data_IF_014029805143
#
_entry.id   IF_014029805143
#
_cell.length_a   1.000
_cell.length_b   1.000
_cell.length_c   1.000
_cell.angle_alpha   90.00
_cell.angle_beta   90.00
_cell.angle_gamma   90.00
#
_symmetry.space_group_name_H-M   'P 1'
#
loop_
_entity.id
_entity.type
_entity.pdbx_description
1 polymer ?
#
# COMPACT_ATOMS: atom_id res chain seq x y z
N UNK A 1 -13.29 -20.14 -3.29
CA UNK A 1 -11.93 -19.42 -2.26
C UNK A 1 -11.44 -20.83 -2.50
N UNK A 2 -9.85 -20.33 -2.69
CA UNK A 2 -8.66 -21.30 -1.96
C UNK A 2 -8.70 -20.42 -0.23
N UNK A 3 -7.69 -21.14 0.38
CA UNK A 3 -7.26 -21.22 1.46
C UNK A 3 -6.08 -19.60 1.30
N UNK A 4 -5.12 -19.64 0.49
CA UNK A 4 -4.88 -18.46 0.03
C UNK A 4 -5.39 -17.22 -0.34
N UNK A 5 -6.62 -17.15 -0.79
CA UNK A 5 -7.82 -16.11 -0.89
C UNK A 5 -8.23 -15.89 0.62
N UNK A 6 -8.69 -16.51 1.20
CA UNK A 6 -8.75 -16.13 2.34
C UNK A 6 -7.78 -15.61 2.92
N UNK A 7 -6.74 -15.91 3.12
CA UNK A 7 -5.55 -15.47 3.90
C UNK A 7 -5.26 -13.57 3.28
N UNK A 8 -5.47 -13.72 2.24
CA UNK A 8 -5.43 -12.29 1.34
C UNK A 8 -6.49 -11.70 2.25
N UNK A 9 -7.44 -12.27 1.77
CA UNK A 9 -8.82 -11.18 2.20
C UNK A 9 -8.36 -10.43 3.45
N UNK A 10 -7.84 -11.56 4.49
CA UNK A 10 -7.49 -11.30 5.84
C UNK A 10 -6.70 -10.65 5.98
N UNK A 11 -5.54 -10.08 5.20
CA UNK A 11 -4.37 -9.33 4.59
C UNK A 11 -4.85 -7.80 4.63
N UNK A 12 -5.86 -7.99 3.65
CA UNK A 12 -6.31 -6.49 3.10
C UNK A 12 -7.51 -6.01 4.02
N UNK A 13 -7.76 -6.84 5.01
CA UNK A 13 -8.95 -6.07 5.99
C UNK A 13 -7.96 -5.95 7.30
N UNK A 14 -7.20 -6.78 7.37
CA UNK A 14 -6.28 -5.94 8.98
C UNK A 14 -5.30 -4.91 8.36
N UNK A 15 -5.12 -4.30 6.97
CA UNK A 15 -4.56 -3.20 6.59
C UNK A 15 -5.29 -2.08 6.93
N UNK A 16 -7.05 -2.17 6.26
CA UNK A 16 -7.73 -1.35 6.27
C UNK A 16 -8.30 -1.11 7.65
N UNK A 17 -8.36 -1.56 8.62
CA UNK A 17 -8.23 -1.64 9.87
C UNK A 17 -7.38 -0.36 10.77
N UNK A 18 -6.13 -1.27 10.37
CA UNK A 18 -4.46 -0.84 10.76
C UNK A 18 -4.83 0.85 10.30
N UNK A 19 -5.28 1.25 8.98
CA UNK A 19 -5.03 2.78 8.58
C UNK A 19 -5.64 2.98 9.02
N UNK A 20 -7.47 2.94 8.96
CA UNK A 20 -8.50 3.24 9.55
C UNK A 20 -8.13 4.07 11.53
N UNK A 21 -7.44 2.71 11.87
CA UNK A 21 -7.08 3.21 13.04
C UNK A 21 -6.14 4.41 13.32
N UNK A 22 -5.23 4.46 12.37
CA UNK A 22 -3.83 5.07 12.57
C UNK A 22 -3.67 6.79 11.79
N UNK A 23 -5.15 7.04 10.76
CA UNK A 23 -5.20 8.00 10.09
C UNK A 23 -4.64 9.29 10.40
N UNK A 24 -5.02 9.82 11.95
CA UNK A 24 -3.94 10.89 12.35
C UNK A 24 -2.47 10.28 12.40
N UNK A 25 -1.99 9.52 13.03
CA UNK A 25 -0.46 9.12 12.61
C UNK A 25 0.10 9.31 11.65
N UNK A 26 -0.40 8.82 10.32
CA UNK A 26 -0.47 8.81 8.79
C UNK A 26 -0.01 10.35 8.50
N UNK A 27 -1.30 11.36 8.56
CA UNK A 27 -1.37 12.35 8.60
C UNK A 27 -0.10 13.13 9.12
N UNK A 28 -0.07 12.98 9.79
CA UNK A 28 1.04 13.42 10.82
C UNK A 28 2.90 13.50 10.35
N UNK A 29 3.21 12.16 9.89
CA UNK A 29 3.88 11.26 9.39
C UNK A 29 4.22 11.94 7.79
N UNK A 30 3.42 11.92 6.72
CA UNK A 30 3.03 12.88 5.54
C UNK A 30 3.92 13.69 5.72
N UNK A 31 3.68 14.89 6.70
CA UNK A 31 3.85 16.08 6.82
C UNK A 31 5.37 16.11 7.32
N UNK A 32 6.33 14.82 7.98
CA UNK A 32 7.70 14.93 8.30
C UNK A 32 7.91 14.90 7.94
N UNK A 33 7.78 13.48 6.46
CA UNK A 33 8.23 13.07 5.51
C UNK A 33 8.35 13.78 3.90
N UNK A 34 7.33 14.72 4.07
CA UNK A 34 7.16 15.45 2.86
C UNK A 34 8.38 16.56 3.18
N UNK A 35 8.02 17.48 4.02
CA UNK A 35 9.23 18.54 4.70
C UNK A 35 11.21 17.78 4.57
N UNK A 36 10.92 16.55 4.67
CA UNK A 36 12.07 15.93 4.47
C UNK A 36 12.52 15.73 3.48
N UNK A 37 11.92 15.50 2.62
CA UNK A 37 12.21 14.95 1.01
C UNK A 37 12.47 16.00 0.16
N UNK A 38 11.93 17.01 0.19
CA UNK A 38 11.71 18.59 -0.46
C UNK A 38 13.32 19.08 0.45
N UNK A 39 13.45 19.42 1.20
CA UNK A 39 14.39 19.54 1.81
C UNK A 39 15.79 18.88 1.17
N UNK A 40 15.82 17.68 1.17
CA UNK A 40 16.91 16.48 0.75
C UNK A 40 17.37 16.97 -0.89
N UNK A 41 16.61 17.19 -1.75
CA UNK A 41 16.39 17.25 -2.71
C UNK A 41 16.52 18.55 -3.68
N UNK A 42 15.92 19.55 -2.49
CA UNK A 42 16.41 21.13 -3.33
C UNK A 42 14.91 20.95 -4.50
N UNK A 43 13.78 20.62 -4.59
CA UNK A 43 13.39 20.95 -5.45
C UNK A 43 12.94 22.34 -5.90
N UNK A 44 13.47 22.81 -7.00
CA UNK A 44 13.38 24.04 -7.42
C UNK A 44 11.93 25.15 -7.21
N UNK A 45 12.14 25.99 -6.83
CA UNK A 45 10.81 26.64 -6.92
C UNK A 45 8.95 25.83 -6.45
N UNK A 46 10.12 24.91 -5.43
CA UNK A 46 9.08 24.67 -4.20
C UNK A 46 8.45 25.87 -3.24
N UNK A 47 7.48 26.37 -3.31
CA UNK A 47 6.52 27.52 -2.31
C UNK A 47 5.58 26.50 -1.70
N UNK A 48 5.42 27.30 -0.30
CA UNK A 48 4.25 27.00 0.33
C UNK A 48 2.54 26.58 0.05
N UNK A 49 2.08 27.25 -1.28
CA UNK A 49 1.37 26.88 -2.03
C UNK A 49 1.70 25.65 -2.51
N UNK A 50 2.72 25.32 -2.88
CA UNK A 50 3.22 23.58 -3.83
C UNK A 50 3.02 22.55 -2.58
N UNK A 51 4.08 23.56 -1.25
CA UNK A 51 3.77 22.42 0.02
C UNK A 51 2.44 21.90 0.32
N UNK A 52 1.54 22.63 0.83
CA UNK A 52 0.05 22.84 0.62
C UNK A 52 -0.59 21.70 -0.29
N UNK A 53 -0.73 21.88 -1.77
CA UNK A 53 -0.76 21.08 -2.75
C UNK A 53 -0.16 19.48 -3.05
N UNK A 54 0.43 19.46 -2.09
CA UNK A 54 1.48 17.84 -2.62
C UNK A 54 1.15 17.24 -0.99
N UNK A 55 0.80 18.09 -0.02
CA UNK A 55 0.12 17.36 1.10
C UNK A 55 -0.85 17.19 0.93
N UNK A 56 -2.27 18.19 0.49
CA UNK A 56 -3.20 17.26 0.43
C UNK A 56 -3.93 16.22 -0.39
N UNK A 57 -2.62 16.42 -1.65
CA UNK A 57 -2.84 14.95 -2.81
C UNK A 57 -2.36 14.09 -1.91
N UNK A 58 -1.07 13.75 -0.92
CA UNK A 58 -0.71 12.78 0.00
C UNK A 58 -1.95 12.31 0.90
N UNK A 59 -2.94 13.28 0.99
CA UNK A 59 -3.76 13.05 2.36
C UNK A 59 -4.97 12.26 1.48
N UNK A 60 -5.71 12.64 0.53
CA UNK A 60 -6.13 12.18 -0.22
C UNK A 60 -5.64 10.57 -1.00
N UNK A 61 -4.72 10.25 -0.92
CA UNK A 61 -4.03 9.45 -1.96
C UNK A 61 -4.14 8.09 -0.49
N UNK A 62 -3.75 8.80 0.75
CA UNK A 62 -3.85 7.64 1.89
C UNK A 62 -5.91 7.33 1.75
N UNK A 63 -6.63 8.24 1.84
CA UNK A 63 -8.07 7.69 1.98
C UNK A 63 -8.38 6.73 0.52
N UNK A 64 -8.01 7.43 -0.53
CA UNK A 64 -7.67 6.11 -1.56
C UNK A 64 -7.48 5.03 -1.31
N UNK A 65 -6.26 5.37 -0.85
CA UNK A 65 -5.79 3.48 -0.72
C UNK A 65 -6.75 3.14 0.69
N UNK A 66 -7.08 3.60 1.37
CA UNK A 66 -8.05 2.82 2.58
C UNK A 66 -8.99 2.06 1.63
N UNK A 67 -9.84 3.08 0.81
CA UNK A 67 -11.12 2.83 0.19
C UNK A 67 -10.58 1.03 -0.73
N UNK A 68 -9.62 1.38 -1.27
CA UNK A 68 -8.78 0.25 -2.18
C UNK A 68 -8.63 -0.92 -1.40
N UNK A 69 -8.15 -0.85 0.12
CA UNK A 69 -8.24 -2.14 0.80
C UNK A 69 -9.52 -2.50 1.61
N UNK A 70 -10.67 -1.35 1.09
CA UNK A 70 -12.14 -1.86 1.84
C UNK A 70 -12.62 -3.86 1.66
N UNK A 71 -12.47 -3.83 2.65
CA UNK A 71 -12.81 -5.34 2.32
C UNK A 71 -14.59 -5.42 1.66
N UNK A 72 -15.10 -4.59 1.20
CA UNK A 72 -16.08 -5.08 0.51
C UNK A 72 -15.72 -4.48 -0.98
N UNK A 73 -15.03 -3.60 -1.31
CA UNK A 73 -13.99 -3.70 -3.03
C UNK A 73 -13.34 -4.31 -3.00
N UNK A 74 -12.32 -4.88 -2.12
CA UNK A 74 -11.61 -6.26 -2.32
C UNK A 74 -11.86 -7.16 -3.05
N UNK A 75 -13.01 -7.86 -2.51
CA UNK A 75 -13.73 -8.67 -3.14
C UNK A 75 -14.38 -8.82 -4.19
N UNK A 76 -14.43 -7.16 -5.00
CA UNK A 76 -15.14 -7.75 -6.57
C UNK A 76 -13.14 -7.53 -7.63
N UNK A 77 -12.33 -7.37 -6.56
CA UNK A 77 -11.14 -7.53 -7.67
C UNK A 77 -10.73 -9.34 -7.91
N UNK A 78 -11.39 -9.63 -6.76
CA UNK A 78 -10.85 -11.55 -6.42
C UNK A 78 -11.91 -11.86 -7.35
N UNK A 79 -12.77 -11.79 -7.45
CA UNK A 79 -14.43 -12.54 -8.02
C UNK A 79 -14.67 -12.47 -9.11
N UNK A 80 -13.73 -11.67 -9.82
CA UNK A 80 -14.12 -11.61 -11.53
C UNK A 80 -13.31 -12.78 -12.49
N UNK A 81 -13.87 -13.29 -13.21
CA UNK A 81 -13.11 -14.14 -13.99
C UNK A 81 -12.13 -13.99 -14.89
N UNK A 82 -12.14 -12.68 -15.11
CA UNK A 82 -11.82 -11.44 -16.69
C UNK A 82 -10.43 -11.15 -15.46
N UNK A 83 -10.29 -11.52 -14.17
CA UNK A 83 -9.35 -10.54 -13.41
C UNK A 83 -7.91 -10.62 -13.34
N UNK A 84 -7.14 -11.82 -14.60
CA UNK A 84 -5.82 -11.51 -14.71
C UNK A 84 -5.08 -10.53 -15.85
N UNK A 85 -5.60 -10.33 -16.21
CA UNK A 85 -5.71 -8.81 -17.44
C UNK A 85 -5.57 -7.61 -16.48
N UNK A 86 -6.75 -7.52 -15.98
CA UNK A 86 -7.29 -6.46 -14.86
C UNK A 86 -6.10 -6.23 -14.33
N UNK A 87 -5.44 -7.22 -13.11
CA UNK A 87 -4.59 -7.21 -11.81
C UNK A 87 -3.18 -7.10 -12.87
N UNK A 88 -2.95 -7.91 -14.14
CA UNK A 88 -1.20 -7.65 -14.44
C UNK A 88 -1.57 -6.15 -15.05
N UNK A 89 -2.58 -5.36 -15.15
CA UNK A 89 -2.67 -3.98 -15.73
C UNK A 89 -2.43 -2.98 -14.52
N UNK A 90 -3.46 -3.37 -13.44
CA UNK A 90 -3.33 -2.56 -11.74
C UNK A 90 -1.56 -2.49 -11.41
N UNK A 91 -1.19 -4.09 -11.47
CA UNK A 91 0.23 -4.27 -11.15
C UNK A 91 1.28 -3.56 -11.97
N UNK A 92 1.07 -2.88 -12.81
CA UNK A 92 1.72 -2.05 -13.70
C UNK A 92 1.04 -1.17 -13.53
N UNK A 93 0.98 -0.59 -12.12
CA UNK A 93 0.54 0.92 -12.32
C UNK A 93 1.51 1.87 -13.61
N UNK A 94 1.05 2.56 -14.09
CA UNK A 94 1.41 4.12 -15.10
C UNK A 94 3.12 4.28 -14.95
N UNK A 95 3.55 4.49 -13.49
CA UNK A 95 4.82 4.35 -12.95
C UNK A 95 6.04 3.50 -12.67
N UNK A 96 5.18 2.22 -12.29
CA UNK A 96 5.88 1.27 -11.10
C UNK A 96 5.18 0.21 -11.86
N UNK A 97 6.55 -0.90 -11.84
CA UNK A 97 5.96 -2.25 -11.91
C UNK A 97 6.07 -3.07 -10.45
N UNK A 98 4.87 -3.31 -10.07
CA UNK A 98 4.56 -4.54 -8.74
C UNK A 98 4.55 -5.89 -8.67
N UNK A 99 4.64 -6.64 -10.12
CA UNK A 99 4.66 -7.83 -10.25
C UNK A 99 5.19 -9.13 -9.02
N UNK A 100 6.74 -8.39 -9.35
CA UNK A 100 7.38 -9.33 -7.84
C UNK A 100 6.72 -9.04 -6.51
N UNK A 101 6.54 -8.18 -6.37
CA UNK A 101 5.95 -7.51 -5.21
C UNK A 101 4.79 -8.51 -4.91
N UNK A 102 3.69 -8.42 -5.94
CA UNK A 102 2.07 -9.14 -6.10
C UNK A 102 2.92 -10.44 -5.76
N UNK A 103 3.75 -10.89 -6.83
CA UNK A 103 4.31 -12.64 -6.21
C UNK A 103 4.65 -13.08 -5.16
N UNK A 104 5.10 -12.18 -4.64
CA UNK A 104 6.03 -12.26 -2.96
C UNK A 104 4.83 -12.28 -2.30
N UNK A 105 3.91 -11.34 -2.02
CA UNK A 105 3.17 -11.02 -1.25
C UNK A 105 2.15 -12.47 -1.10
N UNK A 106 1.91 -13.35 -2.79
CA UNK A 106 0.86 -14.32 -2.84
C UNK A 106 1.73 -15.88 -2.56
N UNK A 107 2.68 -15.69 -2.66
CA UNK A 107 4.00 -16.79 -2.31
C UNK A 107 4.33 -16.85 -0.77
N UNK A 108 3.89 -15.47 0.06
CA UNK A 108 4.03 -15.74 1.52
C UNK A 108 2.97 -15.90 2.15
N UNK A 109 1.49 -15.51 1.57
CA UNK A 109 0.04 -16.05 1.47
C UNK A 109 -0.17 -17.39 1.34
N UNK A 110 0.55 -18.39 0.62
CA UNK A 110 0.60 -19.04 -0.10
C UNK A 110 0.90 -20.41 0.90
N UNK A 111 2.45 -19.71 1.50
CA UNK A 111 2.77 -20.67 2.70
C UNK A 111 2.18 -20.46 3.99
N UNK A 112 1.14 -19.72 4.26
CA UNK A 112 1.08 -18.99 5.72
C UNK A 112 -0.49 -20.18 5.58
N UNK A 113 -1.27 -20.08 4.20
CA UNK A 113 -2.32 -20.92 3.90
C UNK A 113 -2.56 -22.09 4.30
N UNK A 114 -2.67 -22.53 5.85
CA UNK A 114 -2.72 -23.82 6.19
C UNK A 114 -4.62 -24.12 5.75
N UNK A 115 -4.84 -25.65 5.82
CA UNK A 115 -5.82 -26.49 6.15
C UNK A 115 -6.44 -26.12 7.17
N UNK A 116 -7.85 -25.71 7.25
CA UNK A 116 -8.79 -25.81 8.92
C UNK A 116 -8.44 -24.64 9.29
N UNK A 117 -7.92 -23.08 9.03
CA UNK A 117 -8.17 -22.20 9.52
C UNK A 117 -9.09 -21.63 10.10
N UNK A 118 -9.19 -21.56 11.26
CA UNK A 118 -10.35 -20.43 11.84
C UNK A 118 -10.16 -19.08 12.08
N UNK A 119 -11.29 -18.21 11.98
CA UNK A 119 -11.77 -16.81 11.98
C UNK A 119 -10.36 -16.41 12.92
N UNK A 120 -10.24 -16.98 14.41
CA UNK A 120 -9.37 -16.77 14.93
C UNK A 120 -8.06 -16.59 14.66
N UNK A 121 -7.58 -17.43 14.12
CA UNK A 121 -5.73 -17.80 13.18
C UNK A 121 -5.97 -16.66 12.26
N UNK A 122 -7.09 -16.43 11.77
CA UNK A 122 -6.44 -15.89 10.23
C UNK A 122 -6.15 -14.25 10.57
N UNK A 123 -6.44 -13.38 11.64
CA UNK A 123 -5.66 -12.43 12.27
C UNK A 123 -4.27 -12.41 12.47
N UNK A 124 -4.13 -13.35 13.51
CA UNK A 124 -2.45 -13.31 13.77
C UNK A 124 -1.61 -13.53 12.28
N UNK A 125 -2.40 -14.68 11.27
CA UNK A 125 -1.90 -14.68 10.11
C UNK A 125 -1.55 -13.33 9.36
N UNK A 126 -2.81 -12.64 9.01
CA UNK A 126 -2.57 -11.47 8.83
C UNK A 126 -1.50 -10.76 8.78
N UNK A 127 -1.55 -10.48 10.33
CA UNK A 127 -0.47 -9.10 10.71
C UNK A 127 0.66 -10.08 10.52
N UNK A 128 1.68 -11.71 10.29
CA UNK A 128 2.08 -12.18 10.02
C UNK A 128 2.95 -11.52 8.48
N UNK A 129 2.03 -12.00 7.37
CA UNK A 129 1.74 -11.24 6.54
C UNK A 129 2.24 -10.08 6.28
N UNK A 130 1.80 -9.30 6.95
CA UNK A 130 1.88 -7.25 6.73
C UNK A 130 3.30 -7.36 7.22
N UNK A 131 4.12 -8.11 8.58
CA UNK A 131 5.03 -8.11 8.92
C UNK A 131 6.42 -8.45 7.68
N UNK A 132 5.98 -9.84 7.20
CA UNK A 132 6.99 -10.27 6.01
C UNK A 132 6.95 -9.37 4.26
N UNK A 133 5.77 -9.16 4.34
CA UNK A 133 5.40 -8.65 2.76
C UNK A 133 5.40 -7.21 2.80
N UNK A 134 5.08 -6.55 3.98
CA UNK A 134 4.72 -5.30 3.61
C UNK A 134 3.51 -4.96 3.47
N UNK A 135 3.09 -3.28 3.09
CA UNK A 135 1.99 -3.06 2.40
C UNK A 135 2.18 -3.14 0.81
N UNK A 136 1.56 -4.08 0.12
CA UNK A 136 1.42 -3.68 -1.32
C UNK A 136 0.88 -2.73 -1.97
N UNK A 137 1.20 -2.25 -2.94
CA UNK A 137 2.58 -2.26 -3.60
C UNK A 137 3.58 -1.60 -2.88
N UNK A 138 3.78 -0.31 -1.56
CA UNK A 138 4.48 0.60 -1.81
C UNK A 138 5.64 0.14 -1.47
N UNK A 139 6.62 -1.11 -1.81
CA UNK A 139 7.95 -1.26 -1.62
C UNK A 139 8.57 -1.30 -3.21
N UNK A 140 7.97 -1.54 -3.71
CA UNK A 140 7.69 -0.91 -5.30
C UNK A 140 7.44 0.38 -6.19
N UNK A 141 6.80 1.40 -5.32
CA UNK A 141 6.37 2.44 -5.74
C UNK A 141 7.78 3.15 -4.66
N UNK A 142 8.34 2.97 -3.74
CA UNK A 142 9.53 3.56 -2.81
C UNK A 142 10.74 3.05 -3.95
N UNK A 143 11.18 1.95 -3.94
CA UNK A 143 12.09 1.52 -5.01
C UNK A 143 12.29 2.27 -6.22
N UNK A 144 11.30 2.55 -7.09
CA UNK A 144 10.88 3.16 -8.47
C UNK A 144 11.10 4.43 -8.34
N UNK A 145 10.79 5.18 -6.77
CA UNK A 145 11.15 6.74 -6.94
C UNK A 145 12.27 6.69 -6.15
N UNK A 146 12.82 5.80 -5.84
CA UNK A 146 14.46 6.26 -5.03
C UNK A 146 15.59 5.85 -6.70
N UNK A 147 15.29 5.47 -7.33
CA UNK A 147 16.09 4.86 -8.74
C UNK A 147 15.74 6.18 -9.50
N UNK A 148 14.47 7.07 -9.55
CA UNK A 148 14.23 7.98 -10.44
C UNK A 148 13.24 9.22 -9.92
N UNK A 149 13.71 9.82 -8.87
CA UNK A 149 13.14 10.84 -7.74
C UNK A 149 12.70 12.09 -8.51
N UNK A 150 11.19 12.25 -8.55
CA UNK A 150 10.68 13.09 -9.15
C UNK A 150 9.09 13.83 -8.74
N UNK A 151 8.97 15.22 -8.78
CA UNK A 151 7.96 15.67 -8.21
C UNK A 151 6.39 15.08 -8.33
N UNK A 152 6.10 14.13 -9.52
CA UNK A 152 5.37 14.01 -10.26
C UNK A 152 4.86 12.31 -9.31
N UNK A 153 6.48 11.91 -8.73
CA UNK A 153 6.15 10.48 -8.37
C UNK A 153 6.13 10.93 -6.48
N UNK A 154 6.50 11.87 -6.27
CA UNK A 154 6.45 12.24 -4.72
C UNK A 154 5.42 11.61 -4.29
N UNK A 155 4.30 12.51 -4.04
CA UNK A 155 2.98 11.94 -3.53
C UNK A 155 2.94 10.47 -3.31
N UNK A 156 2.93 9.54 -3.83
CA UNK A 156 3.02 8.32 -4.01
C UNK A 156 4.07 7.46 -3.37
N UNK A 157 5.17 8.44 -3.18
CA UNK A 157 6.46 7.98 -2.40
C UNK A 157 6.27 8.02 -1.01
N UNK A 158 5.80 10.04 -0.78
CA UNK A 158 5.56 9.70 0.79
C UNK A 158 4.15 8.77 1.07
N UNK A 159 3.56 8.52 0.81
CA UNK A 159 2.73 7.95 1.24
C UNK A 159 3.09 6.55 1.39
N UNK A 160 3.84 5.88 0.48
CA UNK A 160 3.97 4.55 0.43
C UNK A 160 5.02 4.30 1.81
N UNK A 161 5.86 5.24 1.50
CA UNK A 161 7.22 5.08 2.65
C UNK A 161 6.42 5.57 4.17
N UNK A 162 5.09 6.29 4.72
CA UNK A 162 4.51 6.85 5.47
C UNK A 162 3.95 4.75 5.88
N UNK A 163 2.69 4.43 4.78
CA UNK A 163 2.33 3.02 5.41
C UNK A 163 3.80 1.89 5.61
N UNK A 164 4.92 1.86 4.89
CA UNK A 164 5.37 1.01 5.29
C UNK A 164 6.19 2.01 6.68
N UNK A 165 6.32 2.67 7.12
CA UNK A 165 6.80 2.90 8.67
C UNK A 165 5.87 2.85 9.89
N UNK A 166 4.49 3.03 9.22
CA UNK A 166 3.09 3.24 10.20
C UNK A 166 2.57 1.78 10.67
N UNK A 167 2.46 1.21 9.31
CA UNK A 167 1.10 0.38 9.28
C UNK A 167 2.16 -1.37 9.73
N UNK A 168 3.45 -1.41 9.09
CA UNK A 168 4.12 -2.83 8.91
C UNK A 168 4.62 -2.97 10.33
#
# INVERSE_FOLDING_TARGET
MSETSVVLRAYYEALYERMEAQKEILAAKIDEFLAEEIEKRGFAGFNEEKYQAYRDACLAFIDERIEAYNPIGIQYIYNRCSAKEVIELELQLNWYDSRNEFQSLVETARRKAVEDLTEEQLRPVAEEIIAEAGVFPDRSIISAYEEKPSLNKLPDYIVARTLEEVIV
#
